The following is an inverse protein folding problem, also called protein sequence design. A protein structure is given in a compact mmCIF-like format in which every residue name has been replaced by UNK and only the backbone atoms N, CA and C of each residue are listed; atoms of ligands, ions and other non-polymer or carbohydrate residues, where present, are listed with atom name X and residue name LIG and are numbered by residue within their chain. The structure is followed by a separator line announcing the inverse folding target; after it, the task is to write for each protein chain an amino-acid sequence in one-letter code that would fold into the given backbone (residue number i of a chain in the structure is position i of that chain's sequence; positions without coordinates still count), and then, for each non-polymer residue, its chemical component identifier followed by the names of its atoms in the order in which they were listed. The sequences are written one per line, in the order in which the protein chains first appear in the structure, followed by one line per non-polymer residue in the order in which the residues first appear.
data_IF_984474140347
#
_entry.id   IF_984474140347
#
_cell.length_a   1.000
_cell.length_b   1.000
_cell.length_c   1.000
_cell.angle_alpha   90.00
_cell.angle_beta   90.00
_cell.angle_gamma   90.00
#
_symmetry.space_group_name_H-M   'P 1'
#
loop_
_entity.id
_entity.type
_entity.pdbx_description
1 polymer ?
#
# COMPACT_ATOMS: atom_id res chain seq x y z
N UNK A 1 57.83 16.23 39.52
CA UNK A 1 57.52 15.41 38.46
C UNK A 1 56.70 14.60 39.05
N UNK A 2 55.90 14.58 38.08
CA UNK A 2 53.96 13.78 37.74
C UNK A 2 54.04 13.12 38.97
N UNK A 3 53.18 13.74 39.00
CA UNK A 3 51.40 13.47 39.65
C UNK A 3 49.92 13.85 39.07
N UNK A 4 50.05 12.49 38.20
CA UNK A 4 48.66 12.90 36.94
C UNK A 4 48.08 11.22 36.45
N UNK A 5 47.94 10.59 37.44
CA UNK A 5 47.93 9.33 36.98
C UNK A 5 46.52 8.62 37.33
N UNK A 6 45.69 9.15 38.45
CA UNK A 6 44.47 8.08 38.31
C UNK A 6 43.25 8.64 37.11
N UNK A 7 42.74 9.62 37.38
CA UNK A 7 41.85 10.29 36.31
C UNK A 7 41.32 9.77 34.63
N UNK A 8 42.55 8.89 34.01
CA UNK A 8 42.38 8.49 32.70
C UNK A 8 41.83 7.32 32.99
N UNK A 9 41.31 6.13 33.94
CA UNK A 9 41.01 4.97 34.30
C UNK A 9 39.52 5.13 33.98
N UNK A 10 38.87 5.87 34.96
CA UNK A 10 37.51 6.06 34.83
C UNK A 10 36.26 6.72 33.90
N UNK A 11 37.08 6.87 32.51
CA UNK A 11 36.46 7.43 31.66
C UNK A 11 36.02 6.52 30.80
N UNK A 12 36.82 5.29 30.75
CA UNK A 12 36.90 4.11 29.99
C UNK A 12 35.48 2.92 30.15
N UNK A 13 35.24 3.40 31.67
CA UNK A 13 34.08 2.34 31.98
C UNK A 13 32.44 2.55 31.42
N UNK A 14 31.90 3.83 31.05
CA UNK A 14 30.80 4.76 30.05
C UNK A 14 30.23 4.30 28.90
N UNK A 15 31.58 3.34 28.46
CA UNK A 15 31.04 2.99 27.22
C UNK A 15 30.40 1.22 26.81
N UNK A 16 30.19 0.86 27.98
CA UNK A 16 29.43 -0.62 28.34
C UNK A 16 27.82 -0.70 28.12
N UNK A 17 27.54 0.49 27.95
CA UNK A 17 25.77 0.81 28.35
C UNK A 17 25.34 -0.02 27.03
N UNK A 18 24.58 -0.60 26.88
CA UNK A 18 23.75 -2.16 26.10
C UNK A 18 23.45 -0.93 25.03
N UNK A 19 23.65 -1.45 23.70
CA UNK A 19 23.11 -0.70 22.76
C UNK A 19 21.52 -0.90 22.50
N UNK A 20 21.26 0.38 22.25
CA UNK A 20 20.01 0.57 21.79
C UNK A 20 19.34 -0.17 21.52
N UNK A 21 18.39 -1.12 22.47
CA UNK A 21 17.15 -1.83 22.76
C UNK A 21 16.50 -1.56 21.53
N UNK A 22 15.57 -2.03 20.67
CA UNK A 22 14.40 -1.81 20.30
C UNK A 22 13.52 -1.45 20.80
N UNK A 23 12.48 -0.28 20.17
CA UNK A 23 11.85 -0.01 20.98
C UNK A 23 10.70 -1.28 21.45
N UNK A 24 9.95 -1.80 20.76
CA UNK A 24 9.51 -2.71 19.54
C UNK A 24 9.91 -3.96 19.46
N UNK A 25 10.27 -4.83 20.02
CA UNK A 25 11.31 -6.46 20.15
C UNK A 25 9.94 -7.14 18.97
N UNK A 26 10.48 -7.45 18.05
CA UNK A 26 10.22 -8.87 17.14
C UNK A 26 9.10 -9.55 17.99
N UNK A 27 9.36 -10.34 19.61
CA UNK A 27 8.47 -11.45 20.10
C UNK A 27 7.60 -10.44 20.27
N UNK A 28 7.30 -9.32 20.41
CA UNK A 28 6.66 -8.67 20.92
C UNK A 28 5.95 -8.01 20.29
N UNK A 29 5.88 -7.94 19.12
CA UNK A 29 5.58 -6.39 18.01
C UNK A 29 4.22 -6.45 17.90
N UNK A 30 3.49 -7.97 17.77
CA UNK A 30 1.84 -8.12 17.87
C UNK A 30 1.16 -7.62 19.16
N UNK A 31 1.83 -7.55 20.12
CA UNK A 31 1.36 -7.59 21.39
C UNK A 31 1.19 -5.51 21.76
N UNK A 32 2.62 -5.30 21.08
CA UNK A 32 2.66 -3.99 21.47
C UNK A 32 1.61 -3.16 20.45
N UNK A 33 1.66 -3.64 19.14
CA UNK A 33 0.76 -2.74 18.88
C UNK A 33 -0.73 -2.87 18.88
N UNK A 34 -1.51 -3.92 19.37
CA UNK A 34 -2.52 -4.11 19.77
C UNK A 34 -2.60 -3.00 21.37
N UNK A 35 -1.78 -3.20 21.96
CA UNK A 35 -1.44 -1.79 23.51
C UNK A 35 -1.55 -0.39 22.98
N UNK A 36 -0.83 -0.66 21.61
CA UNK A 36 -1.27 1.01 21.13
C UNK A 36 -2.14 1.55 20.24
N UNK A 37 -3.31 0.49 19.62
CA UNK A 37 -4.33 0.86 19.02
C UNK A 37 -5.60 0.98 20.34
N UNK A 38 -5.24 0.13 21.26
CA UNK A 38 -6.24 0.52 22.26
C UNK A 38 -5.96 2.08 23.34
N UNK A 39 -4.76 2.28 23.52
CA UNK A 39 -4.27 3.57 23.93
C UNK A 39 -4.71 4.75 22.94
N UNK A 40 -4.25 4.70 21.70
CA UNK A 40 -4.34 5.86 20.48
C UNK A 40 -5.39 5.73 19.70
N UNK A 41 -5.66 4.81 19.11
CA UNK A 41 -6.97 4.78 18.14
C UNK A 41 -8.40 3.83 19.02
N UNK A 42 -7.98 3.95 20.32
CA UNK A 42 -9.37 3.92 20.79
C UNK A 42 -9.96 2.39 20.87
N UNK A 43 -9.83 1.46 20.52
CA UNK A 43 -10.07 0.30 19.77
C UNK A 43 -9.67 -1.16 20.25
N UNK A 44 -10.12 -2.87 20.50
CA UNK A 44 -9.61 -3.39 21.09
C UNK A 44 -9.58 -4.35 20.14
N UNK A 45 -10.69 -4.81 19.62
CA UNK A 45 -10.90 -5.85 18.53
C UNK A 45 -9.74 -5.29 17.51
N UNK A 46 -8.63 -5.83 17.19
CA UNK A 46 -7.43 -5.53 16.21
C UNK A 46 -7.04 -6.82 16.48
N UNK A 47 -6.88 -7.06 14.43
CA UNK A 47 -6.00 -8.32 14.38
C UNK A 47 -4.46 -7.57 13.58
N UNK A 48 -3.46 -8.50 14.05
CA UNK A 48 -2.58 -8.18 13.81
C UNK A 48 -1.29 -9.43 13.60
N UNK A 49 -0.76 -9.19 12.27
CA UNK A 49 0.16 -10.23 12.24
C UNK A 49 1.44 -9.58 11.47
N UNK A 50 2.64 -10.34 10.96
CA UNK A 50 3.70 -10.36 10.25
C UNK A 50 3.91 -11.00 9.47
N UNK A 51 3.36 -11.35 7.72
CA UNK A 51 3.47 -12.07 7.26
C UNK A 51 4.62 -11.63 6.21
N UNK A 52 5.81 -12.61 6.49
CA UNK A 52 7.48 -12.08 5.23
C UNK A 52 7.69 -10.97 5.96
N UNK A 53 7.86 -9.72 4.99
CA UNK A 53 8.13 -8.52 5.76
C UNK A 53 7.17 -7.62 5.45
N UNK A 54 5.70 -7.98 6.01
CA UNK A 54 4.49 -6.85 5.65
C UNK A 54 3.70 -7.55 6.93
N UNK A 55 3.65 -6.20 7.60
CA UNK A 55 3.15 -5.72 8.85
C UNK A 55 1.52 -5.10 8.68
N UNK A 56 0.75 -6.66 8.67
CA UNK A 56 -1.15 -6.50 8.40
C UNK A 56 -1.42 -6.17 9.56
N UNK A 57 -2.22 -4.91 9.72
CA UNK A 57 -3.52 -4.72 10.92
C UNK A 57 -4.42 -4.00 10.70
N UNK A 58 -5.64 -5.25 10.67
CA UNK A 58 -6.92 -5.15 10.67
C UNK A 58 -8.06 -4.56 11.83
N UNK A 59 -8.81 -4.10 11.80
CA UNK A 59 -9.58 -3.31 12.72
C UNK A 59 -11.06 -2.76 12.63
N UNK A 60 -12.25 -2.92 13.20
CA UNK A 60 -13.51 -2.25 13.20
C UNK A 60 -13.40 -0.75 13.00
N UNK A 61 -13.80 -0.12 12.53
CA UNK A 61 -14.48 1.35 12.39
C UNK A 61 -15.92 1.73 12.08
N UNK A 62 -16.47 2.30 13.08
CA UNK A 62 -17.59 2.52 12.97
C UNK A 62 -17.60 4.00 12.16
N UNK A 63 -19.07 4.07 11.16
CA UNK A 63 -19.07 5.40 10.43
C UNK A 63 -18.08 6.07 9.75
N UNK A 64 -17.44 4.72 8.76
CA UNK A 64 -16.54 5.24 8.24
C UNK A 64 -17.12 5.57 7.19
N UNK A 65 -18.45 6.01 6.66
CA UNK A 65 -19.35 6.42 5.39
C UNK A 65 -20.13 7.33 5.89
N UNK A 66 -20.14 8.67 6.28
CA UNK A 66 -21.03 9.56 6.53
C UNK A 66 -22.52 9.29 5.81
N UNK A 67 -23.99 10.16 5.79
CA UNK A 67 -25.08 10.28 5.36
C UNK A 67 -24.33 11.22 4.24
N UNK A 68 -23.87 12.11 4.49
CA UNK A 68 -23.33 13.01 3.03
C UNK A 68 -22.34 12.28 2.59
N UNK A 69 -21.99 11.24 2.19
CA UNK A 69 -20.81 10.28 1.52
C UNK A 69 -19.90 10.56 1.92
N UNK A 70 -19.25 11.62 2.81
CA UNK A 70 -17.99 12.06 3.16
C UNK A 70 -17.46 11.74 4.29
N UNK A 71 -15.91 11.22 4.56
CA UNK A 71 -15.16 10.80 5.44
C UNK A 71 -15.84 11.61 6.85
N UNK A 72 -16.09 11.04 8.15
CA UNK A 72 -16.53 11.92 9.30
C UNK A 72 -15.06 12.44 9.64
N UNK A 73 -14.45 13.27 10.23
CA UNK A 73 -13.21 14.00 10.58
C UNK A 73 -13.00 13.08 12.20
N UNK A 74 -13.63 12.64 12.60
CA UNK A 74 -12.85 12.18 14.04
C UNK A 74 -12.73 10.31 12.85
N UNK A 75 -12.91 9.73 12.00
CA UNK A 75 -12.82 8.71 11.56
C UNK A 75 -11.15 9.13 10.36
N UNK A 76 -10.82 10.09 10.34
CA UNK A 76 -10.24 10.25 9.31
C UNK A 76 -8.88 10.86 10.65
N UNK A 77 -9.46 11.21 11.46
CA UNK A 77 -8.14 11.20 12.84
C UNK A 77 -7.60 9.89 13.42
N UNK A 78 -8.74 9.21 13.29
CA UNK A 78 -8.76 7.87 13.74
C UNK A 78 -7.57 7.11 12.76
N UNK A 79 -7.82 6.88 11.85
CA UNK A 79 -6.93 6.50 10.34
C UNK A 79 -5.70 6.62 10.67
N UNK A 80 -5.67 8.34 10.66
CA UNK A 80 -4.29 9.01 10.29
C UNK A 80 -3.12 8.62 11.62
N UNK A 81 -4.42 8.07 13.03
CA UNK A 81 -3.17 7.76 14.28
C UNK A 81 -2.97 6.53 14.29
N UNK A 82 -3.92 5.48 13.80
CA UNK A 82 -3.61 4.22 13.08
C UNK A 82 -2.39 4.15 12.93
N UNK A 83 -2.33 5.08 11.23
CA UNK A 83 -1.18 4.59 10.60
C UNK A 83 -0.38 5.64 11.07
N UNK A 84 -0.50 6.37 11.80
CA UNK A 84 1.26 7.27 12.38
C UNK A 84 1.77 6.07 13.45
N UNK A 85 0.59 5.39 13.86
CA UNK A 85 1.35 4.21 14.91
C UNK A 85 2.25 3.64 14.55
N UNK A 86 1.31 2.97 13.39
CA UNK A 86 2.41 1.72 12.50
C UNK A 86 3.48 1.98 12.14
N UNK A 87 3.61 3.46 11.41
CA UNK A 87 4.60 3.95 11.07
C UNK A 87 5.76 4.19 12.22
N UNK A 88 5.30 4.47 13.56
CA UNK A 88 6.61 4.23 14.41
C UNK A 88 6.97 3.00 14.87
N UNK A 89 6.06 2.15 15.11
CA UNK A 89 6.53 1.07 14.93
C UNK A 89 6.99 -0.23 14.29
N UNK A 90 6.88 -0.06 13.04
CA UNK A 90 7.89 -0.42 11.66
C UNK A 90 9.22 0.35 11.88
N UNK A 91 9.25 1.32 12.15
CA UNK A 91 10.50 2.35 12.15
C UNK A 91 11.69 1.63 13.45
N UNK A 92 11.24 1.36 14.85
CA UNK A 92 11.36 1.56 15.84
C UNK A 92 11.46 -0.50 16.02
N UNK A 93 11.27 -1.48 15.53
CA UNK A 93 11.39 -2.78 15.71
C UNK A 93 12.85 -3.19 15.08
N UNK A 94 13.10 -4.14 15.33
CA UNK A 94 14.44 -5.20 15.39
C UNK A 94 13.83 -6.08 14.11
N UNK A 95 12.68 -6.25 13.86
CA UNK A 95 11.58 -6.77 12.43
C UNK A 95 11.97 -6.16 11.05
N UNK A 96 12.26 -6.44 9.81
CA UNK A 96 12.52 -5.89 8.77
C UNK A 96 11.48 -5.95 8.19
N UNK A 97 10.50 -4.91 8.47
CA UNK A 97 9.61 -4.51 8.23
C UNK A 97 9.78 -3.34 6.73
N UNK A 98 9.16 -3.80 5.35
CA UNK A 98 9.24 -3.42 4.03
C UNK A 98 7.88 -2.81 3.91
N UNK A 99 6.89 -3.46 4.40
CA UNK A 99 5.61 -2.91 3.96
C UNK A 99 4.35 -2.82 4.92
N UNK A 100 3.57 -1.84 5.30
CA UNK A 100 2.68 -2.08 6.12
C UNK A 100 0.91 -1.70 5.46
N UNK A 101 0.34 -2.58 6.04
CA UNK A 101 -1.04 -2.92 5.37
C UNK A 101 -2.03 -2.65 6.22
N UNK A 102 -2.86 -2.00 6.54
CA UNK A 102 -3.57 -1.07 7.30
C UNK A 102 -5.37 -1.38 6.81
N UNK A 103 -6.02 -2.65 7.47
CA UNK A 103 -7.61 -3.09 6.79
C UNK A 103 -8.11 -2.59 7.96
N UNK A 104 -9.19 -0.66 7.46
CA UNK A 104 -10.29 -0.47 8.44
C UNK A 104 -11.47 -1.13 7.92
N UNK A 105 -12.11 -1.57 8.72
CA UNK A 105 -13.82 -2.45 8.28
C UNK A 105 -15.16 -2.08 8.90
N UNK A 106 -15.72 -0.96 8.01
CA UNK A 106 -17.40 -0.71 8.70
C UNK A 106 -18.14 -1.89 8.59
N UNK A 107 -18.76 -2.47 9.39
CA UNK A 107 -19.69 -3.78 9.53
C UNK A 107 -20.95 -3.13 9.26
N UNK A 108 -21.35 -1.73 9.58
CA UNK A 108 -22.40 -1.42 9.25
C UNK A 108 -22.77 -0.88 7.83
N UNK A 109 -22.07 -0.46 6.86
CA UNK A 109 -22.04 -0.52 5.56
C UNK A 109 -21.28 -1.68 4.82
N UNK A 110 -20.71 -2.45 5.45
CA UNK A 110 -19.91 -3.89 4.66
C UNK A 110 -18.84 -3.09 3.75
N UNK A 111 -18.03 -2.32 4.34
CA UNK A 111 -17.37 -1.72 3.41
C UNK A 111 -15.57 -1.82 4.55
N UNK A 112 -14.39 -2.16 3.48
CA UNK A 112 -13.67 -2.34 3.74
C UNK A 112 -12.67 -1.50 2.99
N UNK A 113 -12.07 -0.49 3.50
CA UNK A 113 -10.81 0.53 2.92
C UNK A 113 -9.00 -0.20 3.87
N UNK A 114 -8.48 -0.54 2.80
CA UNK A 114 -7.11 -1.15 2.96
C UNK A 114 -6.02 -0.17 2.42
N UNK A 115 -4.91 0.75 3.52
CA UNK A 115 -4.40 1.49 3.36
C UNK A 115 -3.03 0.44 3.04
N UNK A 116 -2.11 0.93 2.13
CA UNK A 116 -0.28 -0.03 1.69
C UNK A 116 0.08 1.13 1.66
N UNK A 117 1.88 1.07 2.27
CA UNK A 117 2.72 1.71 2.34
C UNK A 117 3.99 0.91 2.56
N UNK A 118 4.78 1.48 1.71
CA UNK A 118 6.21 0.88 1.78
C UNK A 118 6.71 1.75 2.99
N UNK A 119 7.49 1.24 3.73
CA UNK A 119 8.63 1.77 4.62
C UNK A 119 9.94 2.08 4.08
N UNK A 120 10.21 1.57 3.40
CA UNK A 120 11.52 2.38 2.49
C UNK A 120 11.22 3.80 1.90
N UNK A 121 10.30 4.08 1.74
CA UNK A 121 9.36 5.93 1.43
C UNK A 121 9.30 6.46 2.20
N UNK A 122 8.77 5.87 3.54
CA UNK A 122 9.44 7.31 4.85
C UNK A 122 10.49 7.16 5.18
N UNK A 123 11.19 6.19 4.91
CA UNK A 123 12.46 6.44 5.11
C UNK A 123 12.82 7.94 4.38
N UNK A 124 12.88 7.18 2.60
CA UNK A 124 13.28 8.33 1.92
C UNK A 124 12.50 9.77 1.93
N UNK A 125 11.27 9.91 2.54
CA UNK A 125 10.64 11.20 2.85
C UNK A 125 11.97 11.71 3.99
N UNK A 126 11.85 10.78 5.16
CA UNK A 126 12.50 11.83 6.03
C UNK A 126 14.31 11.97 6.15
N UNK A 127 14.37 11.17 4.93
CA UNK A 127 16.19 11.80 4.53
C UNK A 127 16.14 12.92 3.43
N UNK A 128 14.53 13.13 3.01
CA UNK A 128 14.61 14.16 1.97
C UNK A 128 14.66 13.71 0.46
N UNK A 129 15.07 12.56 0.36
CA UNK A 129 15.49 11.92 -0.76
C UNK A 129 14.26 12.41 -1.99
N UNK A 130 13.00 12.26 -1.35
CA UNK A 130 11.73 12.21 -2.26
C UNK A 130 10.95 13.39 -1.49
N UNK A 131 10.35 13.92 -2.47
CA UNK A 131 9.21 14.96 -1.93
C UNK A 131 8.18 14.64 -1.14
N UNK A 132 7.00 15.38 -0.24
CA UNK A 132 5.74 15.32 -0.18
C UNK A 132 5.04 14.60 -0.97
N UNK A 133 4.70 15.24 -2.03
CA UNK A 133 4.03 15.01 -3.03
C UNK A 133 4.42 13.64 -3.99
N UNK A 134 5.83 13.22 -4.11
CA UNK A 134 6.35 11.71 -4.74
C UNK A 134 5.85 11.14 -3.46
N UNK A 135 6.17 11.02 -1.97
CA UNK A 135 5.73 10.57 -1.21
C UNK A 135 3.60 10.31 -1.08
N UNK A 136 3.02 10.90 -0.92
CA UNK A 136 1.59 11.14 -1.33
C UNK A 136 1.45 10.53 -2.49
N UNK A 137 1.91 10.65 -3.35
CA UNK A 137 1.95 9.61 -4.97
C UNK A 137 1.92 7.84 -5.16
N UNK A 138 2.74 8.03 -3.79
CA UNK A 138 3.49 6.37 -3.77
C UNK A 138 2.24 5.74 -2.60
N UNK A 139 0.90 6.38 -1.82
CA UNK A 139 0.20 5.83 -1.18
C UNK A 139 -1.00 5.21 -2.06
N UNK A 140 -1.21 3.74 -1.24
CA UNK A 140 -2.41 3.29 -2.24
C UNK A 140 -3.71 3.30 -1.34
N UNK A 141 -4.90 3.71 -1.77
CA UNK A 141 -5.99 3.39 -0.90
C UNK A 141 -6.61 2.02 -1.73
N UNK A 142 -7.58 1.59 -1.34
CA UNK A 142 -8.08 0.35 -1.40
C UNK A 142 -9.24 0.12 -0.97
N UNK A 143 -10.51 0.36 -1.37
CA UNK A 143 -12.26 0.54 -0.86
C UNK A 143 -12.61 -0.78 -1.73
N UNK A 144 -13.33 -1.62 -0.65
CA UNK A 144 -13.97 -3.21 -1.29
C UNK A 144 -15.14 -3.26 -0.29
N UNK A 145 -16.41 -3.61 -1.02
CA UNK A 145 -17.14 -3.96 -0.37
C UNK A 145 -16.65 -5.86 -0.02
N UNK A 146 -17.33 -5.94 1.19
CA UNK A 146 -17.18 -7.38 1.67
C UNK A 146 -18.52 -7.66 2.97
N UNK A 147 -18.86 -8.83 3.09
CA UNK A 147 -19.93 -9.24 3.99
C UNK A 147 -19.87 -9.07 4.99
N UNK A 148 -20.65 -8.13 6.31
CA UNK A 148 -20.17 -7.91 7.79
C UNK A 148 -20.48 -9.58 8.02
N UNK A 149 -20.81 -10.37 7.92
CA UNK A 149 -20.55 -11.62 8.71
C UNK A 149 -19.04 -12.57 8.43
N UNK A 150 -18.26 -11.91 7.84
CA UNK A 150 -17.15 -12.40 7.26
C UNK A 150 -16.14 -11.89 8.15
N UNK A 151 -15.76 -13.16 8.82
CA UNK A 151 -14.99 -12.71 10.12
C UNK A 151 -13.16 -11.78 9.56
N UNK A 152 -12.60 -11.21 10.57
CA UNK A 152 -11.35 -10.83 10.11
C UNK A 152 -10.55 -11.75 9.58
N UNK A 153 -9.73 -11.42 8.47
CA UNK A 153 -8.89 -12.87 8.08
C UNK A 153 -7.51 -13.36 8.97
N UNK A 154 -8.25 -14.30 9.51
CA UNK A 154 -7.62 -15.30 10.13
C UNK A 154 -5.70 -15.41 9.80
N UNK A 155 -6.39 -16.22 8.22
CA UNK A 155 -5.14 -17.14 7.89
C UNK A 155 -4.97 -16.65 6.14
N UNK A 156 -5.64 -15.55 5.63
CA UNK A 156 -5.29 -15.17 4.28
C UNK A 156 -3.89 -14.34 4.27
N UNK A 157 -3.24 -13.66 5.08
CA UNK A 157 -2.19 -12.70 4.81
C UNK A 157 -1.04 -13.46 4.69
N UNK A 158 -0.65 -13.24 2.94
CA UNK A 158 1.02 -13.19 2.55
C UNK A 158 1.48 -12.13 2.43
N UNK A 159 2.83 -12.38 2.36
CA UNK A 159 4.04 -11.31 2.42
C UNK A 159 4.07 -10.28 1.28
N UNK A 160 3.59 -9.11 1.01
CA UNK A 160 3.64 -8.47 -0.01
C UNK A 160 5.13 -8.34 -0.76
N UNK A 161 5.31 -8.65 -1.72
CA UNK A 161 6.36 -8.39 -2.85
C UNK A 161 6.46 -6.65 -3.22
N UNK A 162 7.57 -6.24 -3.64
CA UNK A 162 7.16 -4.59 -4.49
C UNK A 162 6.89 -4.93 -5.68
N UNK A 163 6.89 -6.23 -6.41
CA UNK A 163 6.27 -6.00 -7.39
C UNK A 163 4.90 -6.21 -7.74
N UNK A 164 4.41 -6.88 -6.44
CA UNK A 164 2.84 -6.56 -6.40
C UNK A 164 1.84 -5.33 -5.77
N UNK A 165 3.37 -4.92 -4.70
CA UNK A 165 2.75 -3.46 -4.77
C UNK A 165 2.67 -2.21 -6.14
N UNK A 166 3.81 -2.37 -6.99
CA UNK A 166 4.02 -1.52 -7.82
C UNK A 166 2.41 -2.28 -8.85
N UNK A 167 2.12 -3.53 -9.10
CA UNK A 167 1.23 -3.41 -9.47
C UNK A 167 -0.19 -3.35 -9.03
N UNK A 168 -0.50 -2.79 -7.73
CA UNK A 168 -1.64 -2.34 -6.65
C UNK A 168 -1.26 -1.00 -6.90
N UNK A 169 -0.59 -0.22 -7.37
CA UNK A 169 -0.14 0.97 -7.12
C UNK A 169 -0.75 1.51 -8.66
N UNK A 170 -0.28 0.61 -9.31
CA UNK A 170 -0.89 1.09 -11.04
C UNK A 170 -2.43 0.94 -11.08
N UNK A 171 -3.10 -0.08 -10.57
CA UNK A 171 -4.45 -0.16 -10.20
C UNK A 171 -5.24 0.78 -9.23
N UNK A 172 -4.62 0.85 -8.73
CA UNK A 172 -5.11 2.47 -8.00
C UNK A 172 -4.86 4.00 -8.21
N UNK A 173 -3.76 4.01 -8.94
CA UNK A 173 -3.65 5.47 -9.86
C UNK A 173 -5.00 5.66 -10.98
N UNK A 174 -5.27 4.03 -12.07
CA UNK A 174 -6.06 3.71 -13.12
C UNK A 174 -7.51 4.05 -12.36
N UNK A 175 -7.58 3.56 -10.91
CA UNK A 175 -8.96 3.58 -10.56
C UNK A 175 -9.52 5.01 -10.04
N UNK A 176 -8.18 6.07 -9.36
CA UNK A 176 -8.57 7.06 -9.04
C UNK A 176 -8.62 8.16 -9.99
N UNK A 177 -8.01 7.84 -11.30
CA UNK A 177 -8.21 8.86 -12.46
C UNK A 177 -9.40 8.11 -13.13
N UNK A 178 -10.38 7.48 -12.90
CA UNK A 178 -11.63 7.18 -13.34
C UNK A 178 -12.57 7.82 -12.36
N UNK A 179 -12.11 8.05 -11.48
CA UNK A 179 -13.08 8.46 -10.28
C UNK A 179 -13.27 10.18 -10.20
N UNK A 180 -11.93 11.00 -10.52
CA UNK A 180 -11.31 12.16 -10.30
C UNK A 180 -12.14 12.78 -11.07
N UNK A 181 -12.31 12.41 -12.12
CA UNK A 181 -12.31 13.12 -13.23
C UNK A 181 -13.81 12.65 -14.21
N UNK A 182 -14.74 13.61 -14.30
CA UNK A 182 -16.36 12.83 -14.33
C UNK A 182 -15.93 12.24 -16.26
N UNK A 183 -15.33 12.79 -16.92
CA UNK A 183 -15.29 12.68 -18.32
C UNK A 183 -14.06 11.11 -18.34
N UNK A 184 -13.36 11.27 -17.71
CA UNK A 184 -12.68 10.12 -17.60
C UNK A 184 -13.54 8.91 -16.77
N UNK A 185 -14.46 8.77 -16.03
CA UNK A 185 -15.27 8.03 -15.92
C UNK A 185 -16.33 7.62 -16.51
N UNK A 186 -16.84 8.58 -17.40
CA UNK A 186 -18.06 8.05 -18.57
C UNK A 186 -17.38 7.56 -19.59
N UNK A 187 -15.68 7.71 -20.20
CA UNK A 187 -15.40 7.55 -20.68
C UNK A 187 -14.89 5.91 -20.43
N UNK A 188 -14.08 5.49 -19.53
CA UNK A 188 -13.44 4.34 -19.20
C UNK A 188 -14.59 3.50 -18.57
N UNK A 189 -15.48 4.02 -18.57
CA UNK A 189 -16.80 3.08 -17.58
C UNK A 189 -16.57 2.49 -16.09
N UNK A 190 -15.10 2.42 -16.18
CA UNK A 190 -14.89 2.01 -14.92
C UNK A 190 -15.10 2.44 -13.21
N UNK A 191 -15.71 0.74 -12.80
CA UNK A 191 -16.16 1.06 -11.53
C UNK A 191 -15.16 0.87 -10.39
N UNK A 192 -13.84 -0.64 -11.28
CA UNK A 192 -13.05 -1.00 -9.87
C UNK A 192 -11.70 -1.33 -11.18
N UNK A 193 -10.45 -1.16 -10.39
CA UNK A 193 -9.41 -1.70 -10.77
C UNK A 193 -8.79 -2.68 -9.76
N UNK A 194 -8.21 -3.73 -10.06
CA UNK A 194 -7.95 -4.57 -9.33
C UNK A 194 -6.31 -5.32 -9.62
N UNK A 195 -5.44 -5.51 -9.04
CA UNK A 195 -4.16 -6.51 -9.72
C UNK A 195 -4.04 -7.19 -9.21
N UNK A 196 -3.56 -8.06 -10.43
CA UNK A 196 -2.17 -9.47 -9.68
C UNK A 196 -0.90 -9.32 -10.26
N UNK A 197 -0.27 -10.50 -9.22
CA UNK A 197 1.57 -10.38 -10.19
C UNK A 197 1.61 -11.56 -10.61
N UNK A 198 2.05 -12.08 -11.61
CA UNK A 198 2.77 -13.71 -11.67
C UNK A 198 4.44 -13.56 -11.98
N UNK A 199 4.80 -13.99 -10.72
CA UNK A 199 6.12 -14.01 -10.66
C UNK A 199 6.96 -14.51 -11.46
N UNK A 200 6.23 -15.76 -11.68
CA UNK A 200 6.86 -16.95 -12.92
C UNK A 200 6.83 -16.34 -14.47
N UNK A 201 5.54 -15.68 -14.51
CA UNK A 201 5.75 -15.52 -15.91
C UNK A 201 6.34 -13.61 -16.07
N UNK A 202 6.28 -12.69 -14.48
CA UNK A 202 6.96 -11.82 -14.77
C UNK A 202 5.56 -10.82 -16.01
N UNK A 203 4.00 -11.14 -14.74
CA UNK A 203 2.90 -10.35 -15.73
C UNK A 203 2.19 -9.45 -14.66
N UNK A 204 2.06 -8.25 -14.78
CA UNK A 204 0.98 -8.01 -14.03
C UNK A 204 -0.33 -8.06 -14.69
N UNK A 205 -1.48 -8.39 -13.81
CA UNK A 205 -3.07 -8.50 -14.66
C UNK A 205 -3.78 -7.54 -14.28
N UNK A 206 -3.89 -6.47 -14.47
CA UNK A 206 -5.10 -5.67 -14.36
C UNK A 206 -6.85 -6.03 -14.64
N UNK A 207 -7.75 -5.86 -13.33
CA UNK A 207 -8.99 -7.03 -14.18
C UNK A 207 -10.19 -5.38 -13.76
N UNK A 208 -10.79 -4.97 -14.21
CA UNK A 208 -11.59 -4.01 -14.81
C UNK A 208 -13.34 -4.38 -14.31
N UNK A 209 -13.78 -3.63 -13.55
CA UNK A 209 -14.89 -4.01 -13.44
C UNK A 209 -15.68 -2.71 -13.88
N UNK A 210 -16.74 -3.11 -14.79
CA UNK A 210 -17.64 -1.56 -15.25
C UNK A 210 -19.05 -1.95 -15.21
N UNK A 211 -19.99 -1.03 -15.44
CA UNK A 211 -20.81 -0.82 -15.03
C UNK A 211 -21.62 -1.35 -16.47
N UNK A 212 -22.00 -2.69 -16.86
CA UNK A 212 -22.57 -3.22 -18.13
C UNK A 212 -23.38 -2.63 -18.58
N UNK A 213 -23.30 -1.87 -19.18
CA UNK A 213 -24.36 -0.98 -20.37
C UNK A 213 -24.11 -0.16 -21.38
N UNK A 214 -23.40 -0.45 -22.32
CA UNK A 214 -23.48 0.04 -23.75
C UNK A 214 -22.62 -0.94 -24.95
N UNK A 215 -23.78 -1.07 -25.91
CA UNK A 215 -23.21 -1.90 -27.22
C UNK A 215 -22.99 -1.10 -28.17
N UNK A 216 -21.91 0.18 -28.09
CA UNK A 216 -21.56 0.78 -29.54
C UNK A 216 -20.03 0.60 -29.43
N UNK A 217 -19.83 -0.19 -31.29
CA UNK A 217 -18.90 -0.66 -31.15
C UNK A 217 -17.95 0.66 -31.63
N UNK A 218 -18.12 1.69 -31.85
CA UNK A 218 -17.37 2.94 -32.29
C UNK A 218 -16.79 3.30 -30.73
N UNK A 219 -17.08 3.51 -29.45
CA UNK A 219 -16.98 3.43 -28.29
C UNK A 219 -16.35 2.91 -27.80
N UNK A 220 -16.41 1.24 -27.86
CA UNK A 220 -15.55 0.18 -27.27
C UNK A 220 -13.86 0.53 -27.79
N UNK A 221 -13.65 0.81 -28.88
CA UNK A 221 -12.58 1.25 -29.47
C UNK A 221 -11.78 2.40 -29.17
N UNK A 222 -12.43 3.06 -29.00
CA UNK A 222 -11.69 4.70 -28.30
C UNK A 222 -11.52 4.56 -26.67
N UNK A 223 -12.75 3.22 -25.91
CA UNK A 223 -12.35 3.03 -24.83
C UNK A 223 -10.69 2.21 -24.64
N UNK A 224 -10.80 1.68 -25.16
CA UNK A 224 -9.76 0.56 -25.14
C UNK A 224 -8.51 1.22 -24.91
N UNK A 225 -8.60 2.20 -26.05
CA UNK A 225 -7.28 3.03 -26.41
C UNK A 225 -7.12 3.71 -25.15
N UNK A 226 -7.81 4.88 -24.94
CA UNK A 226 -7.77 5.05 -24.03
C UNK A 226 -7.15 4.71 -22.55
N UNK A 227 -7.60 4.21 -22.38
CA UNK A 227 -7.43 2.69 -21.11
C UNK A 227 -5.87 2.12 -21.20
N UNK A 228 -5.56 1.74 -22.48
CA UNK A 228 -4.20 1.06 -22.66
C UNK A 228 -3.50 2.09 -22.81
N UNK A 229 -3.67 3.25 -23.31
CA UNK A 229 -2.75 4.62 -23.45
C UNK A 229 -2.45 5.32 -21.41
N UNK A 230 -3.66 5.26 -20.76
CA UNK A 230 -3.75 5.81 -19.55
C UNK A 230 -2.74 4.28 -18.61
N UNK A 231 -2.86 3.01 -18.76
CA UNK A 231 -2.50 2.15 -18.16
C UNK A 231 -1.00 2.16 -18.24
N UNK A 232 -0.28 2.63 -19.70
CA UNK A 232 1.06 2.38 -20.10
C UNK A 232 1.41 3.46 -19.44
N UNK A 233 1.38 4.90 -19.30
CA UNK A 233 1.31 5.69 -18.46
C UNK A 233 1.63 5.23 -17.30
N UNK A 234 1.06 4.93 -16.47
CA UNK A 234 0.83 4.25 -14.90
C UNK A 234 2.06 3.48 -14.83
N UNK A 235 2.54 2.37 -15.70
CA UNK A 235 3.33 1.40 -15.95
C UNK A 235 4.73 2.24 -15.54
N UNK A 236 4.58 3.06 -16.92
CA UNK A 236 6.03 3.88 -17.12
C UNK A 236 6.43 4.46 -15.69
N UNK A 237 5.65 5.69 -15.47
CA UNK A 237 5.59 5.88 -14.10
C UNK A 237 6.07 5.29 -12.66
N UNK A 238 5.58 3.83 -13.10
CA UNK A 238 5.94 3.28 -11.75
C UNK A 238 7.13 2.55 -11.77
N UNK A 239 7.62 2.24 -13.16
CA UNK A 239 9.42 1.36 -13.51
C UNK A 239 10.30 3.04 -13.08
N UNK A 240 9.54 4.21 -14.01
CA UNK A 240 10.90 5.06 -13.42
C UNK A 240 10.88 5.41 -11.74
N UNK A 241 9.60 5.38 -10.25
CA UNK A 241 10.04 5.62 -9.60
C UNK A 241 10.86 4.39 -8.67
N UNK A 242 10.90 3.14 -8.81
CA UNK A 242 11.16 2.14 -8.45
C UNK A 242 12.11 1.17 -9.10
N UNK A 243 12.36 1.47 -10.60
CA UNK A 243 13.50 0.70 -11.30
C UNK A 243 14.82 0.51 -10.79
N UNK A 244 15.32 1.90 -9.98
CA UNK A 244 16.55 1.99 -9.43
C UNK A 244 17.04 1.16 -8.11
N UNK A 245 15.71 0.73 -7.67
CA UNK A 245 15.81 0.25 -6.27
C UNK A 245 15.16 -1.63 -6.28
N UNK A 246 15.28 -1.73 -7.83
CA UNK A 246 14.98 -3.46 -8.06
C UNK A 246 16.16 -4.74 -7.61
N UNK A 247 16.35 -5.61 -7.79
CA UNK A 247 17.47 -6.10 -7.12
C UNK A 247 17.93 -6.55 -8.40
N UNK A 248 16.98 -6.73 -9.47
CA UNK A 248 17.52 -7.08 -11.09
C UNK A 248 17.25 -5.65 -12.00
N UNK A 249 17.78 -5.51 -12.96
CA UNK A 249 17.73 -4.34 -14.15
C UNK A 249 16.80 -4.99 -15.22
N UNK A 250 16.39 -6.47 -15.12
CA UNK A 250 15.41 -7.08 -16.11
C UNK A 250 14.28 -5.98 -16.07
N UNK A 251 13.80 -5.42 -15.19
CA UNK A 251 12.37 -4.84 -14.99
C UNK A 251 11.71 -5.60 -13.66
N UNK A 252 10.83 -4.71 -13.48
CA UNK A 252 9.53 -5.28 -12.36
C UNK A 252 8.75 -6.30 -12.91
N UNK A 253 8.06 -6.40 -14.37
CA UNK A 253 7.00 -6.99 -15.34
C UNK A 253 7.77 -6.38 -16.75
N UNK A 254 7.65 -8.04 -17.35
CA UNK A 254 7.41 -8.08 -18.99
C UNK A 254 6.24 -7.59 -19.58
N UNK A 255 5.26 -8.01 -19.07
CA UNK A 255 4.00 -7.61 -19.64
C UNK A 255 3.08 -7.26 -18.76
N UNK A 256 1.80 -6.68 -19.22
CA UNK A 256 0.93 -6.52 -18.71
C UNK A 256 -0.49 -6.48 -19.83
N UNK A 257 -1.06 -7.43 -18.90
CA UNK A 257 -2.77 -8.50 -19.34
C UNK A 257 -3.26 -7.35 -18.68
N UNK A 258 -4.44 -6.75 -19.45
CA UNK A 258 -5.59 -6.07 -18.76
C UNK A 258 -6.73 -6.79 -19.52
N UNK A 259 -8.10 -6.75 -18.78
CA UNK A 259 -9.15 -8.12 -18.46
C UNK A 259 -10.04 -7.39 -17.98
N UNK A 260 -11.65 -7.72 -18.73
CA UNK A 260 -12.72 -7.57 -18.27
C UNK A 260 -13.10 -8.50 -16.60
N UNK A 261 -13.86 -8.36 -16.11
CA UNK A 261 -14.40 -8.90 -15.14
C UNK A 261 -14.55 -10.53 -15.10
N UNK A 262 -14.90 -10.86 -16.49
CA UNK A 262 -15.52 -12.02 -16.82
C UNK A 262 -14.00 -12.81 -17.69
N UNK A 263 -12.94 -12.13 -17.55
CA UNK A 263 -11.95 -12.83 -17.76
C UNK A 263 -11.29 -12.76 -19.05
N UNK A 264 -12.14 -11.99 -20.09
CA UNK A 264 -11.72 -11.35 -20.92
C UNK A 264 -10.70 -10.39 -21.02
N UNK A 265 -10.31 -10.73 -22.11
CA UNK A 265 -8.52 -9.57 -22.18
C UNK A 265 -8.78 -8.47 -23.51
N UNK A 266 -8.35 -7.50 -22.82
CA UNK A 266 -8.85 -5.99 -23.30
C UNK A 266 -7.70 -5.87 -24.41
N UNK A 267 -6.78 -6.37 -23.63
CA UNK A 267 -5.27 -6.12 -24.51
C UNK A 267 -4.43 -6.61 -23.45
N UNK A 268 -3.06 -6.89 -24.23
CA UNK A 268 -1.92 -7.42 -23.56
C UNK A 268 -0.65 -6.25 -24.01
N UNK A 269 0.18 -5.49 -23.51
CA UNK A 269 1.38 -5.07 -23.71
C UNK A 269 2.70 -5.59 -23.34
N UNK A 270 3.84 -5.08 -24.02
CA UNK A 270 4.80 -5.69 -23.84
C UNK A 270 5.57 -4.52 -23.04
N UNK A 271 6.75 -4.92 -22.28
CA UNK A 271 7.47 -3.57 -21.12
C UNK A 271 8.08 -2.65 -21.98
N UNK A 272 8.58 -3.04 -23.45
CA UNK A 272 8.93 -1.63 -24.96
C UNK A 272 8.07 -1.08 -24.89
N UNK A 273 6.75 -1.57 -24.94
CA UNK A 273 5.32 -0.52 -24.80
C UNK A 273 5.26 0.42 -24.12
N UNK A 274 5.63 0.23 -22.55
CA UNK A 274 5.66 1.12 -21.92
C UNK A 274 6.85 2.55 -21.74
N UNK A 275 7.95 1.67 -22.32
CA UNK A 275 9.47 2.42 -22.22
C UNK A 275 9.42 3.58 -23.46
N UNK A 276 8.61 3.07 -24.63
CA UNK A 276 8.78 4.27 -25.68
C UNK A 276 8.09 5.08 -25.88
N UNK A 277 6.93 5.73 -24.99
CA UNK A 277 6.55 6.76 -25.00
C UNK A 277 7.40 7.85 -23.89
#
# INVERSE_FOLDING_TARGET
MNRALPALLLMTACLSAPACTPTYPKEKLELSIRELFKKEVQTEDVRVRVAGKTLYVSFQIDNMVSATLDLPKEVTERLENAMLSLTRVAMSTDEKIDFIVLDARDDAWGVQTTFIRRTEDLRFLYYMTISKGDFDERFILETRRFDPKTELPEDGWTGLTLQEYMGRWVAFRLGLGAQTNPFTAALLGVKRVTSAYDAAKQTVTLTLESDEDEDSETGTKLRAQFLKDAALEQMKKVESKYLSRLPSKEGWAQTLDVRDEKGGTLFTALRDEWLKK
#
